data_IF_880802202281
#
_entry.id   IF_880802202281
#
_cell.length_a   1.000
_cell.length_b   1.000
_cell.length_c   1.000
_cell.angle_alpha   90.00
_cell.angle_beta   90.00
_cell.angle_gamma   90.00
#
_symmetry.space_group_name_H-M   'P 1'
#
loop_
_entity.id
_entity.type
_entity.pdbx_description
1 polymer ?
#
# COMPACT_ATOMS: atom_id res chain seq x y z
N UNK A 1 5.33 -1.20 -17.58
CA UNK A 1 4.85 -1.28 -15.99
C UNK A 1 6.75 -2.22 -15.52
N UNK A 2 7.16 -2.43 -14.21
CA UNK A 2 8.14 -2.59 -14.18
C UNK A 2 8.15 -4.47 -14.35
N UNK A 3 7.27 -5.28 -14.47
CA UNK A 3 7.41 -6.26 -15.13
C UNK A 3 7.49 -6.33 -16.38
N UNK A 4 7.15 -5.73 -17.23
CA UNK A 4 7.35 -5.29 -18.50
C UNK A 4 8.71 -5.16 -19.05
N UNK A 5 9.52 -3.91 -17.61
CA UNK A 5 10.76 -3.22 -18.26
C UNK A 5 11.64 -4.74 -17.66
N UNK A 6 11.08 -5.36 -16.64
CA UNK A 6 12.38 -6.56 -16.76
C UNK A 6 11.69 -7.53 -17.43
N UNK A 7 11.10 -7.83 -18.53
CA UNK A 7 10.92 -9.04 -19.86
C UNK A 7 11.81 -8.74 -20.66
N UNK A 8 12.21 -7.21 -21.02
CA UNK A 8 12.84 -6.44 -22.50
C UNK A 8 14.22 -6.82 -22.69
N UNK A 9 15.16 -6.65 -21.30
CA UNK A 9 16.07 -7.20 -21.24
C UNK A 9 16.73 -7.74 -19.56
N UNK A 10 17.64 -8.59 -19.61
CA UNK A 10 17.56 -9.50 -18.35
C UNK A 10 18.00 -8.47 -17.40
N UNK A 11 17.26 -8.20 -16.49
CA UNK A 11 16.95 -7.04 -14.99
C UNK A 11 18.71 -7.39 -14.06
N UNK A 12 19.19 -6.86 -14.21
CA UNK A 12 20.23 -6.35 -12.90
C UNK A 12 19.61 -6.94 -11.39
N UNK A 13 20.39 -6.69 -10.56
CA UNK A 13 19.91 -7.40 -8.94
C UNK A 13 19.21 -6.35 -8.42
N UNK A 14 19.62 -4.65 -8.98
CA UNK A 14 18.73 -3.80 -8.65
C UNK A 14 17.30 -4.01 -9.21
N UNK A 15 17.24 -4.01 -10.14
CA UNK A 15 15.53 -4.19 -10.89
C UNK A 15 15.11 -5.22 -10.32
N UNK A 16 15.68 -6.48 -9.80
CA UNK A 16 15.21 -7.83 -9.02
C UNK A 16 14.75 -7.48 -7.82
N UNK A 17 15.67 -6.63 -7.33
CA UNK A 17 15.22 -5.83 -5.88
C UNK A 17 13.82 -5.54 -5.74
N UNK A 18 14.15 -4.49 -6.75
CA UNK A 18 12.55 -4.12 -6.68
C UNK A 18 11.41 -4.45 -7.36
N UNK A 19 11.44 -5.28 -8.19
CA UNK A 19 10.61 -6.29 -8.74
C UNK A 19 9.69 -7.03 -7.08
N UNK A 20 10.52 -7.42 -6.65
CA UNK A 20 10.48 -8.19 -4.76
C UNK A 20 9.91 -7.53 -4.03
N UNK A 21 10.27 -5.96 -4.10
CA UNK A 21 9.81 -5.62 -3.06
C UNK A 21 8.27 -4.94 -3.08
N UNK A 22 7.95 -4.32 -4.33
CA UNK A 22 6.88 -4.11 -5.24
C UNK A 22 6.18 -5.39 -5.10
N UNK A 23 6.21 -6.62 -5.54
CA UNK A 23 5.51 -7.97 -5.23
C UNK A 23 4.96 -8.16 -3.86
N UNK A 24 6.03 -8.54 -3.02
CA UNK A 24 5.81 -8.81 -1.83
C UNK A 24 4.60 -7.46 -1.09
N UNK A 25 4.76 -6.01 -1.32
CA UNK A 25 4.08 -5.07 -0.74
C UNK A 25 2.52 -5.01 -1.39
N UNK A 26 2.29 -5.47 -2.72
CA UNK A 26 0.81 -5.97 -3.40
C UNK A 26 0.58 -7.09 -2.84
N UNK A 27 1.02 -8.01 -3.27
CA UNK A 27 0.62 -9.40 -2.56
C UNK A 27 0.41 -9.04 -0.48
N UNK A 28 0.86 -8.65 -0.28
CA UNK A 28 0.26 -8.47 1.36
C UNK A 28 -0.44 -7.56 1.16
N UNK A 29 -1.06 -6.07 0.72
CA UNK A 29 -1.83 -5.38 0.86
C UNK A 29 -3.17 -6.08 0.21
N UNK A 30 -2.67 -7.15 -1.24
CA UNK A 30 -4.15 -7.70 -1.97
C UNK A 30 -4.73 -8.80 -0.77
N UNK A 31 -3.74 -9.32 0.25
CA UNK A 31 -4.22 -10.46 1.01
C UNK A 31 -4.90 -9.73 2.58
N UNK A 32 -4.64 -8.63 2.97
CA UNK A 32 -5.33 -7.94 3.66
C UNK A 32 -6.45 -7.24 3.30
N UNK A 33 -6.70 -6.82 2.14
CA UNK A 33 -7.55 -6.33 1.55
C UNK A 33 -9.21 -7.61 1.73
N UNK A 34 -8.64 -8.67 0.75
CA UNK A 34 -9.32 -10.07 0.93
C UNK A 34 -9.45 -10.41 2.58
N UNK A 35 -8.83 -10.83 3.57
CA UNK A 35 -9.25 -11.04 4.63
C UNK A 35 -10.06 -9.68 5.47
N UNK A 36 -10.10 -8.38 4.73
CA UNK A 36 -11.04 -7.23 5.58
C UNK A 36 -12.38 -7.82 4.77
N UNK A 37 -12.67 -7.63 3.47
CA UNK A 37 -13.60 -8.07 2.54
C UNK A 37 -14.28 -9.63 3.51
N UNK A 38 -13.82 -10.59 3.93
CA UNK A 38 -14.57 -11.48 4.34
C UNK A 38 -14.77 -11.13 5.93
N UNK A 39 -13.82 -10.47 6.39
CA UNK A 39 -14.34 -10.33 8.11
C UNK A 39 -15.33 -9.14 7.56
N UNK A 40 -15.74 -8.40 7.30
CA UNK A 40 -17.12 -7.30 6.67
C UNK A 40 -18.30 -8.45 6.21
N UNK A 41 -17.99 -9.62 5.40
CA UNK A 41 -18.82 -9.97 5.03
C UNK A 41 -19.70 -10.87 6.11
N UNK A 42 -18.80 -11.66 7.01
CA UNK A 42 -19.15 -12.17 7.96
C UNK A 42 -19.62 -11.68 9.37
N UNK A 43 -19.61 -10.36 9.50
CA UNK A 43 -19.97 -9.32 10.52
C UNK A 43 -18.89 -9.67 11.65
N UNK A 44 -18.13 -9.99 11.62
CA UNK A 44 -16.91 -9.92 12.20
C UNK A 44 -16.37 -8.52 12.27
N UNK A 45 -16.16 -7.61 11.45
CA UNK A 45 -15.87 -6.29 11.11
C UNK A 45 -16.75 -4.88 11.94
N UNK A 46 -17.30 -5.63 13.22
CA UNK A 46 -18.44 -4.19 13.39
C UNK A 46 -17.47 -3.71 14.85
N UNK A 47 -18.32 -2.27 14.92
CA UNK A 47 -17.83 -1.56 16.26
C UNK A 47 -15.97 -1.17 15.98
N UNK A 48 -15.64 -1.27 16.75
CA UNK A 48 -14.61 -1.10 17.29
C UNK A 48 -13.55 -2.18 16.77
N UNK A 49 -13.85 -3.42 16.08
CA UNK A 49 -13.04 -4.24 15.10
C UNK A 49 -12.97 -3.72 14.17
N UNK A 50 -14.45 -3.13 13.78
CA UNK A 50 -14.24 -2.60 11.90
C UNK A 50 -13.52 -1.34 11.57
N UNK A 51 -13.74 -0.72 12.87
CA UNK A 51 -12.56 0.79 12.80
C UNK A 51 -10.99 0.45 12.76
N UNK A 52 -10.49 -0.37 13.34
CA UNK A 52 -9.43 -1.10 13.74
C UNK A 52 -8.88 -1.72 12.34
N UNK A 53 -9.80 -2.50 11.75
CA UNK A 53 -9.53 -2.97 10.61
C UNK A 53 -9.14 -2.29 9.49
N UNK A 54 -10.31 -1.40 9.49
CA UNK A 54 -10.45 -0.66 8.31
C UNK A 54 -9.19 0.50 8.14
N UNK A 55 -8.69 1.24 9.46
CA UNK A 55 -7.23 2.10 9.54
C UNK A 55 -6.09 1.45 9.35
N UNK A 56 -6.05 -0.10 9.71
CA UNK A 56 -4.85 -0.69 8.93
C UNK A 56 -4.85 -1.16 7.73
N UNK A 57 -6.00 -1.26 7.22
CA UNK A 57 -6.35 -1.95 6.01
C UNK A 57 -5.86 -0.32 4.76
N UNK A 58 -6.43 1.06 5.20
CA UNK A 58 -5.65 1.87 4.72
C UNK A 58 -4.53 2.26 4.85
N UNK A 59 -3.67 2.20 6.07
CA UNK A 59 -2.06 2.56 6.33
C UNK A 59 -1.44 1.71 5.45
N UNK A 60 -1.99 0.38 5.49
CA UNK A 60 -1.14 -0.61 4.63
C UNK A 60 -1.08 0.08 2.71
N UNK A 61 -2.45 -0.21 2.37
CA UNK A 61 -2.72 -0.16 1.36
C UNK A 61 -1.76 1.40 0.70
N UNK A 62 -1.78 2.50 1.73
CA UNK A 62 -0.90 4.14 1.66
C UNK A 62 0.67 3.80 1.28
N UNK A 63 1.13 2.96 2.42
CA UNK A 63 2.86 2.27 2.21
C UNK A 63 2.94 1.63 1.37
N UNK A 64 1.78 1.20 0.59
CA UNK A 64 1.96 -0.34 -0.57
C UNK A 64 2.50 0.95 -1.65
N UNK A 65 1.26 1.94 -1.60
CA UNK A 65 0.94 2.90 -2.71
C UNK A 65 2.68 3.81 -2.85
N UNK A 66 3.24 3.83 -1.86
CA UNK A 66 4.42 5.21 -1.59
C UNK A 66 5.28 4.24 -2.23
N UNK A 67 5.50 3.03 -1.56
CA UNK A 67 6.53 2.00 -2.21
C UNK A 67 6.32 1.63 -3.58
N UNK A 68 5.49 1.34 -4.86
CA UNK A 68 5.13 1.44 -5.67
C UNK A 68 5.99 2.53 -6.41
N UNK A 69 5.22 3.95 -6.02
CA UNK A 69 5.98 4.82 -6.59
C UNK A 69 7.19 5.14 -6.79
N UNK A 70 8.43 4.77 -5.37
CA UNK A 70 9.56 4.72 -5.21
C UNK A 70 10.22 3.64 -6.09
N UNK A 71 9.93 2.97 -6.00
CA UNK A 71 10.46 1.25 -6.92
C UNK A 71 10.25 1.71 -8.32
N UNK A 72 9.41 2.51 -9.02
CA UNK A 72 8.81 2.38 -10.57
C UNK A 72 9.51 3.96 -10.43
N UNK A 73 9.81 4.67 -10.20
CA UNK A 73 10.57 5.72 -10.36
C UNK A 73 12.26 5.61 -10.44
N UNK A 74 12.94 4.73 -9.35
CA UNK A 74 14.08 4.31 -9.51
C UNK A 74 14.30 3.21 -10.61
N UNK A 75 13.62 2.49 -10.67
CA UNK A 75 13.79 0.93 -11.71
C UNK A 75 13.39 1.05 -12.98
N UNK A 76 12.89 2.30 -13.53
CA UNK A 76 12.12 2.71 -14.91
C UNK A 76 13.13 3.63 -15.31
N UNK A 77 13.66 4.53 -14.26
CA UNK A 77 14.38 5.73 -14.85
C UNK A 77 12.91 6.97 -15.26
N UNK A 78 13.92 8.51 -15.89
CA UNK A 78 12.84 9.26 -16.27
C UNK A 78 11.73 8.97 -17.16
N UNK A 79 12.99 8.02 -18.13
CA UNK A 79 11.75 8.16 -19.60
C UNK A 79 10.69 7.58 -19.73
N UNK A 80 9.74 7.12 -18.88
CA UNK A 80 7.71 6.44 -18.77
C UNK A 80 7.39 7.87 -18.27
N UNK A 81 7.96 8.58 -17.63
CA UNK A 81 7.41 10.02 -17.01
C UNK A 81 7.42 10.91 -17.96
N UNK A 82 8.67 11.09 -18.90
CA UNK A 82 8.34 12.25 -20.26
C UNK A 82 7.93 11.37 -21.83
N UNK A 83 7.72 10.39 -21.45
CA UNK A 83 7.28 9.67 -22.87
C UNK A 83 6.11 8.82 -22.79
N UNK A 84 5.74 8.10 -21.54
CA UNK A 84 4.58 8.00 -21.59
C UNK A 84 3.55 8.53 -20.73
N UNK A 85 2.38 9.20 -21.87
CA UNK A 85 1.50 10.24 -20.93
C UNK A 85 0.28 9.39 -20.21
N UNK A 86 0.32 8.25 -20.33
CA UNK A 86 -0.19 7.07 -19.07
C UNK A 86 -0.01 7.10 -18.36
N UNK A 87 1.61 6.71 -17.83
CA UNK A 87 2.15 6.71 -16.91
C UNK A 87 2.57 7.70 -16.42
N UNK A 88 2.84 8.89 -16.90
CA UNK A 88 2.62 10.06 -16.22
C UNK A 88 1.41 10.46 -15.38
N UNK A 89 0.33 10.56 -15.98
CA UNK A 89 -0.92 11.20 -15.31
C UNK A 89 -1.27 10.21 -14.37
N UNK A 90 -0.91 8.79 -14.30
CA UNK A 90 -1.20 7.45 -13.26
C UNK A 90 -0.70 8.22 -12.08
N UNK A 91 1.00 8.40 -12.43
CA UNK A 91 1.61 8.79 -11.07
C UNK A 91 1.21 10.15 -10.87
N UNK A 92 0.95 11.43 -11.49
CA UNK A 92 0.57 12.26 -10.66
C UNK A 92 -1.11 12.47 -10.22
N UNK A 93 -1.84 11.32 -10.91
CA UNK A 93 -3.05 10.82 -9.88
C UNK A 93 -3.07 10.62 -8.51
N UNK A 94 -2.29 9.47 -8.66
CA UNK A 94 -1.47 8.55 -7.10
C UNK A 94 -1.13 9.38 -6.63
N UNK A 95 0.17 10.23 -7.05
CA UNK A 95 0.42 11.43 -5.77
C UNK A 95 -0.30 11.99 -5.05
N UNK A 96 -1.33 12.82 -6.13
CA UNK A 96 -2.69 13.68 -5.67
C UNK A 96 -3.78 13.25 -4.58
N UNK A 97 -3.69 11.64 -4.89
CA UNK A 97 -4.66 10.94 -4.12
C UNK A 97 -4.07 11.29 -2.52
N UNK A 98 -2.62 10.43 -2.17
CA UNK A 98 -2.06 10.19 -1.45
C UNK A 98 -2.01 11.40 -0.76
N UNK A 99 -1.56 12.74 -1.12
CA UNK A 99 -1.84 13.67 -0.40
C UNK A 99 -2.83 13.93 0.26
N UNK A 100 -4.08 13.18 0.37
CA UNK A 100 -5.28 13.34 0.97
C UNK A 100 -5.23 12.58 2.40
N UNK A 101 -4.22 11.82 2.20
CA UNK A 101 -3.99 11.23 3.45
C UNK A 101 -3.47 11.64 4.68
N UNK A 102 -3.46 12.01 5.42
CA UNK A 102 -2.40 12.77 6.54
C UNK A 102 -1.58 11.71 7.21
N UNK A 103 -0.56 11.59 6.55
CA UNK A 103 0.23 10.03 6.91
C UNK A 103 0.49 9.84 8.83
N UNK A 104 1.08 11.21 9.11
CA UNK A 104 1.39 11.01 10.45
C UNK A 104 -0.15 11.04 11.66
N UNK A 105 -0.51 12.31 10.65
CA UNK A 105 -2.24 11.70 11.69
C UNK A 105 -2.88 10.48 11.67
N UNK A 106 -3.21 9.83 10.34
CA UNK A 106 -3.50 8.66 10.39
C UNK A 106 -2.73 7.60 11.14
N UNK A 107 -1.72 7.67 11.23
CA UNK A 107 -0.63 6.48 11.77
C UNK A 107 -1.01 6.78 13.35
N UNK A 108 -1.08 7.91 13.86
CA UNK A 108 -1.64 8.56 15.25
C UNK A 108 -2.82 8.03 15.20
N UNK A 109 -3.59 8.11 14.53
CA UNK A 109 -5.11 7.58 14.90
C UNK A 109 -5.34 6.40 14.51
N UNK A 110 -4.24 5.40 14.11
CA UNK A 110 -4.35 3.85 13.99
C UNK A 110 -3.99 3.50 15.71
N UNK A 111 -2.74 3.86 16.41
CA UNK A 111 -1.77 3.72 17.10
C UNK A 111 -2.99 3.90 18.27
N UNK A 112 -3.53 4.95 18.13
CA UNK A 112 -4.93 5.33 19.67
C UNK A 112 -5.81 4.47 19.37
N UNK A 113 -6.58 3.73 18.29
CA UNK A 113 -7.37 2.85 18.16
C UNK A 113 -6.80 1.14 18.81
N UNK A 114 -5.04 0.98 18.33
CA UNK A 114 -4.40 -0.58 19.45
C UNK A 114 -4.91 -0.23 20.62
N UNK A 115 -4.61 1.27 21.09
CA UNK A 115 -4.69 1.13 22.81
C UNK A 115 -5.87 1.01 23.32
N UNK A 116 -6.87 1.75 22.76
CA UNK A 116 -8.54 1.37 22.79
C UNK A 116 -9.07 0.00 22.75
N UNK A 117 -8.16 -0.71 21.70
CA UNK A 117 -8.84 -2.31 21.90
C UNK A 117 -7.87 -3.09 22.75
N UNK A 118 -7.06 -2.60 23.16
CA UNK A 118 -6.10 -3.69 24.20
C UNK A 118 -6.73 -3.43 25.36
N UNK A 119 -7.24 -2.08 25.64
CA UNK A 119 -7.24 -1.69 26.92
C UNK A 119 -9.20 -3.01 26.74
N UNK A 120 -9.54 -2.78 25.94
CA UNK A 120 -10.93 -3.69 26.04
C UNK A 120 -10.79 -5.14 26.44
N UNK A 121 -9.80 -5.42 26.60
CA UNK A 121 -9.34 -6.82 26.64
C UNK A 121 -8.85 -8.17 25.64
N UNK A 122 -8.84 -7.19 24.14
CA UNK A 122 -8.85 -8.13 23.27
C UNK A 122 -6.73 -7.56 23.07
N UNK A 123 -6.25 -8.63 22.89
CA UNK A 123 -4.46 -8.77 22.76
C UNK A 123 -4.17 -7.77 21.92
N UNK A 124 -3.51 -6.63 22.05
CA UNK A 124 -3.05 -6.30 21.04
C UNK A 124 -1.24 -6.90 20.98
N UNK A 125 -1.49 -7.93 20.12
CA UNK A 125 -0.25 -8.86 20.04
C UNK A 125 0.50 -9.12 21.17
#
# INVERSE_FOLDING_TARGET
>A
TLLAAARRRQPDQIALMHLGRVDAALHGTRTMLGDAADAVDSGRASGQDGALLAARVRATAFRCAELVLDAAAHALGPAPLAFDDVHAARVADLHLYLRQHHAERDDAALGRRILERADAGAAAW
#
